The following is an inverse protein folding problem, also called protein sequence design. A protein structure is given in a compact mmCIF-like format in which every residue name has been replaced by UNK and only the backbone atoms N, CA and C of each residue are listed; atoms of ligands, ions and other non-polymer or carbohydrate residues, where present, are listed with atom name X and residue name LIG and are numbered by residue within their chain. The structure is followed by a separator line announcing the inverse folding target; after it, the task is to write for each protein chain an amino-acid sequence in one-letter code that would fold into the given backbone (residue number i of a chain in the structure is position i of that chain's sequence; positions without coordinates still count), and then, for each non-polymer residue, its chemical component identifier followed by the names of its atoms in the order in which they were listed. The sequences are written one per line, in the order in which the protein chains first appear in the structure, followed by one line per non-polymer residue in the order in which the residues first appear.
data_IF_761777144946
#
_entry.id   IF_761777144946
#
_cell.length_a   1.000
_cell.length_b   1.000
_cell.length_c   1.000
_cell.angle_alpha   90.00
_cell.angle_beta   90.00
_cell.angle_gamma   90.00
#
_symmetry.space_group_name_H-M   'P 1'
#
loop_
_entity.id
_entity.type
_entity.pdbx_description
1 polymer ?
#
# COMPACT_ATOMS: atom_id res chain seq x y z
N UNK A 1 2.82 22.36 -17.87
CA UNK A 1 3.16 21.23 -17.37
C UNK A 1 3.16 20.80 -15.65
N UNK A 2 2.80 21.54 -14.88
CA UNK A 2 1.99 21.19 -13.48
C UNK A 2 1.10 20.35 -14.21
N UNK A 3 0.25 20.44 -15.32
CA UNK A 3 -0.94 19.78 -15.40
C UNK A 3 -1.07 18.18 -15.90
N UNK A 4 0.34 17.98 -16.47
CA UNK A 4 0.94 17.21 -17.38
C UNK A 4 0.94 15.82 -16.64
N UNK A 5 1.62 16.69 -15.72
CA UNK A 5 2.48 15.39 -14.30
C UNK A 5 0.97 15.19 -13.22
N UNK A 6 0.01 16.31 -12.98
CA UNK A 6 -0.87 15.79 -12.18
C UNK A 6 -1.68 14.95 -13.30
N UNK A 7 -2.40 14.88 -14.35
CA UNK A 7 -3.50 14.22 -15.27
C UNK A 7 -2.99 12.75 -14.99
N UNK A 8 -1.43 12.34 -14.86
CA UNK A 8 -1.04 11.33 -14.76
C UNK A 8 -1.16 10.52 -13.77
N UNK A 9 -1.07 11.09 -12.40
CA UNK A 9 -0.73 10.75 -11.12
C UNK A 9 -2.23 10.91 -11.06
N UNK A 10 -3.11 11.54 -11.66
CA UNK A 10 -4.51 11.18 -11.28
C UNK A 10 -4.77 10.00 -12.27
N UNK A 11 -4.52 9.40 -13.24
CA UNK A 11 -5.20 8.42 -14.08
C UNK A 11 -4.58 6.90 -13.72
N UNK A 12 -3.33 7.00 -13.17
CA UNK A 12 -2.84 5.54 -12.56
C UNK A 12 -4.04 5.36 -11.11
N UNK A 13 -4.20 5.99 -10.30
CA UNK A 13 -4.73 6.35 -9.10
C UNK A 13 -6.87 6.07 -9.44
N UNK A 14 -6.73 6.22 -11.07
CA UNK A 14 -8.30 5.99 -11.77
C UNK A 14 -8.33 4.58 -11.90
N UNK A 15 -7.35 3.61 -11.99
CA UNK A 15 -7.62 1.77 -12.16
C UNK A 15 -7.37 1.19 -11.09
N UNK A 16 -6.80 2.21 -9.76
CA UNK A 16 -7.32 1.30 -8.65
C UNK A 16 -8.64 1.38 -7.86
N UNK A 17 -9.31 0.83 -8.64
CA UNK A 17 -10.66 0.39 -8.18
C UNK A 17 -10.85 -0.35 -6.70
N UNK A 18 -9.96 -0.32 -6.33
CA UNK A 18 -9.05 -1.03 -4.68
C UNK A 18 -9.02 -0.14 -3.96
N UNK A 19 -8.68 0.97 -4.42
CA UNK A 19 -8.24 2.44 -3.17
C UNK A 19 -9.56 2.55 -2.78
N UNK A 20 -10.72 2.11 -2.38
CA UNK A 20 -11.45 1.71 -1.25
C UNK A 20 -11.47 1.59 -0.38
N UNK A 21 -10.07 0.99 -0.06
CA UNK A 21 -9.21 0.38 1.23
C UNK A 21 -8.76 1.44 2.42
N UNK A 22 -9.22 2.82 2.37
CA UNK A 22 -9.14 3.77 2.84
C UNK A 22 -10.18 4.77 3.08
N UNK A 23 -10.50 5.19 4.58
CA UNK A 23 -11.93 5.43 4.76
C UNK A 23 -11.74 7.38 3.89
N UNK A 24 -12.75 7.97 3.52
CA UNK A 24 -12.86 8.81 2.65
C UNK A 24 -12.39 9.71 3.78
N UNK A 25 -11.32 10.48 3.93
CA UNK A 25 -11.29 11.67 4.83
C UNK A 25 -11.31 13.19 4.27
N UNK A 26 -11.63 13.97 5.63
CA UNK A 26 -11.81 15.37 5.35
C UNK A 26 -11.42 15.95 4.47
N UNK A 27 -11.42 17.00 3.69
CA UNK A 27 -10.85 17.78 3.07
C UNK A 27 -9.65 18.91 4.41
N UNK A 28 -8.39 18.05 3.87
CA UNK A 28 -7.18 18.66 4.07
C UNK A 28 -7.93 21.00 4.24
N UNK A 29 -7.01 21.22 5.22
CA UNK A 29 -7.13 22.88 4.96
C UNK A 29 -6.42 23.65 3.83
N UNK A 30 -6.49 24.24 3.34
CA UNK A 30 -5.63 24.44 2.55
C UNK A 30 -4.20 25.98 3.12
N UNK A 31 -3.09 25.71 2.13
CA UNK A 31 -1.89 26.31 2.92
C UNK A 31 -2.19 27.60 3.04
N UNK A 32 -1.87 27.96 3.94
CA UNK A 32 -1.53 29.55 4.70
C UNK A 32 -0.44 30.54 4.00
N UNK A 33 -0.86 31.46 2.96
CA UNK A 33 0.32 32.19 2.88
C UNK A 33 0.74 32.98 3.46
N UNK A 34 1.88 32.96 4.09
CA UNK A 34 2.29 33.87 5.31
C UNK A 34 3.26 35.04 5.04
N UNK A 35 3.89 35.55 3.51
CA UNK A 35 4.52 36.06 2.80
C UNK A 35 4.33 35.99 1.20
N UNK A 36 4.64 36.72 0.30
CA UNK A 36 5.39 36.30 -0.78
C UNK A 36 5.83 35.18 -1.35
N UNK A 37 5.46 34.28 -2.31
CA UNK A 37 5.89 33.18 -2.42
C UNK A 37 6.09 31.97 -1.28
N UNK A 38 5.59 31.94 0.03
CA UNK A 38 5.78 31.19 0.80
C UNK A 38 4.78 31.12 1.44
N UNK A 39 4.68 29.81 1.25
CA UNK A 39 3.01 28.95 2.40
C UNK A 39 4.09 28.07 3.49
N UNK A 40 2.87 28.07 4.41
CA UNK A 40 3.35 26.81 5.53
C UNK A 40 2.08 26.31 5.48
N UNK A 41 1.71 24.75 5.41
CA UNK A 41 1.08 23.93 6.12
C UNK A 41 0.88 23.10 6.74
N UNK A 42 -0.50 23.09 7.78
CA UNK A 42 -0.21 22.35 8.93
C UNK A 42 -0.51 20.66 8.56
N UNK A 43 0.08 19.93 9.32
CA UNK A 43 -0.49 18.72 9.06
C UNK A 43 -1.25 17.69 10.13
N UNK A 44 -2.58 18.00 10.49
CA UNK A 44 -3.08 17.18 11.11
C UNK A 44 -4.13 16.01 11.00
N UNK A 45 -3.77 14.90 10.93
CA UNK A 45 -4.57 13.46 10.43
C UNK A 45 -4.59 12.85 11.93
N UNK A 46 -5.59 12.07 12.05
CA UNK A 46 -6.06 11.07 12.83
C UNK A 46 -6.82 10.16 12.68
N UNK A 47 -6.86 8.61 13.27
CA UNK A 47 -7.48 7.41 12.74
C UNK A 47 -7.73 6.71 14.06
N UNK A 48 -9.09 6.49 14.39
CA UNK A 48 -9.55 5.59 14.99
C UNK A 48 -9.62 4.38 14.73
N UNK A 49 -9.68 2.83 14.72
CA UNK A 49 -9.15 2.04 13.94
C UNK A 49 -9.39 0.85 15.44
N UNK A 50 -10.96 0.35 15.30
CA UNK A 50 -10.94 -1.16 16.18
C UNK A 50 -10.38 -2.29 14.87
N UNK A 51 -9.89 -3.75 14.68
CA UNK A 51 -9.40 -4.36 14.46
C UNK A 51 -10.11 -5.87 15.14
N UNK A 52 -10.68 -6.83 14.74
CA UNK A 52 -10.63 -7.88 15.21
C UNK A 52 -10.61 -9.33 14.53
N UNK A 53 -9.82 -9.95 15.42
CA UNK A 53 -9.20 -11.48 14.28
C UNK A 53 -8.98 -12.15 15.05
N UNK A 54 -10.15 -13.24 14.36
CA UNK A 54 -10.72 -14.53 14.77
C UNK A 54 -9.72 -15.95 14.24
N UNK A 55 -9.38 -16.33 14.50
CA UNK A 55 -8.44 -17.65 14.22
C UNK A 55 -8.80 -18.89 15.32
N UNK A 56 -10.07 -19.52 15.65
CA UNK A 56 -10.27 -20.06 16.17
C UNK A 56 -9.51 -21.37 16.15
N UNK A 57 -9.33 -22.42 15.16
CA UNK A 57 -8.65 -23.18 15.42
C UNK A 57 -7.59 -23.68 15.88
N UNK A 58 -6.53 -22.23 15.64
CA UNK A 58 -5.13 -21.82 16.73
C UNK A 58 -5.66 -22.02 17.96
N UNK A 59 -7.20 -21.70 18.68
CA UNK A 59 -7.36 -21.21 19.49
C UNK A 59 -6.72 -19.58 20.27
N UNK A 60 -6.33 -18.90 18.86
CA UNK A 60 -6.15 -17.52 19.13
C UNK A 60 -6.92 -16.16 18.48
N UNK A 61 -7.61 -15.24 19.40
CA UNK A 61 -8.06 -14.35 18.93
C UNK A 61 -7.43 -12.79 19.32
N UNK A 62 -8.15 -11.78 18.70
CA UNK A 62 -7.62 -10.67 19.04
C UNK A 62 -8.64 -9.30 18.91
N UNK A 63 -8.33 -8.73 19.82
CA UNK A 63 -9.25 -7.43 19.73
C UNK A 63 -8.61 -6.31 19.67
N UNK A 64 -8.36 -5.07 18.56
CA UNK A 64 -7.58 -3.85 18.69
C UNK A 64 -8.41 -2.68 18.86
N UNK A 65 -8.02 -2.06 19.87
CA UNK A 65 -8.66 -0.77 19.35
C UNK A 65 -7.25 0.67 19.47
N UNK A 66 -6.92 1.10 18.45
CA UNK A 66 -6.29 1.93 18.20
C UNK A 66 -6.43 3.28 17.78
N UNK A 67 -5.28 4.19 18.39
CA UNK A 67 -5.91 5.80 17.77
C UNK A 67 -4.15 6.44 16.96
N UNK A 68 -4.35 6.29 16.03
CA UNK A 68 -3.34 7.28 15.03
C UNK A 68 -3.28 8.85 15.14
N UNK A 69 -2.26 9.39 15.27
CA UNK A 69 -2.38 11.24 15.36
C UNK A 69 -1.05 11.07 14.65
N UNK A 70 -1.01 11.89 13.63
CA UNK A 70 -0.04 12.60 12.44
C UNK A 70 -0.55 13.88 13.04
N UNK A 71 0.75 14.87 13.05
CA UNK A 71 1.43 16.28 13.23
C UNK A 71 2.11 16.53 12.72
N UNK A 72 2.42 17.50 11.58
CA UNK A 72 3.25 18.52 11.05
C UNK A 72 3.09 19.42 10.44
N UNK A 73 3.94 20.53 9.39
CA UNK A 73 4.36 20.78 8.75
C UNK A 73 4.90 21.38 7.74
N UNK A 74 4.95 21.23 6.41
CA UNK A 74 5.09 21.79 5.34
C UNK A 74 5.53 23.50 5.14
N UNK A 75 6.61 24.18 5.01
CA UNK A 75 7.23 24.98 5.12
C UNK A 75 7.29 25.22 3.20
N UNK A 76 6.86 25.96 2.36
CA UNK A 76 7.23 26.40 0.65
C UNK A 76 7.80 27.58 0.71
N UNK A 77 8.67 27.78 -0.12
CA UNK A 77 9.22 29.04 -0.63
C UNK A 77 9.92 29.07 -1.72
N UNK A 78 9.63 29.60 -2.91
CA UNK A 78 10.32 29.87 -4.07
C UNK A 78 10.64 28.26 -4.75
N UNK A 79 10.01 27.65 -4.70
CA UNK A 79 10.53 26.31 -5.22
C UNK A 79 10.96 25.55 -3.99
N UNK A 80 11.34 25.85 -3.20
CA UNK A 80 11.96 25.15 -2.08
C UNK A 80 10.98 24.82 -1.28
N UNK A 81 10.78 23.43 -0.56
CA UNK A 81 10.36 22.87 0.64
C UNK A 81 11.08 21.87 1.67
N UNK A 82 10.36 22.27 3.16
CA UNK A 82 10.89 21.80 4.22
C UNK A 82 9.59 21.37 5.25
N UNK A 83 9.72 19.67 5.45
CA UNK A 83 8.50 19.15 6.40
C UNK A 83 9.10 18.49 7.00
N UNK A 84 8.57 18.48 8.42
CA UNK A 84 8.71 17.95 9.99
C UNK A 84 7.14 17.45 10.29
N UNK A 85 6.83 15.76 10.48
CA UNK A 85 5.71 15.03 10.59
C UNK A 85 6.14 14.06 11.74
N UNK A 86 5.90 14.15 12.49
CA UNK A 86 5.69 12.73 13.46
C UNK A 86 4.07 12.19 13.26
N UNK A 87 4.55 10.92 13.85
CA UNK A 87 3.34 9.87 13.88
C UNK A 87 3.08 9.06 15.63
N UNK A 88 2.23 9.13 16.02
CA UNK A 88 1.63 8.30 17.21
C UNK A 88 0.72 7.48 16.94
N UNK A 89 0.88 6.06 17.40
CA UNK A 89 -0.09 5.36 17.80
C UNK A 89 -0.48 4.53 19.07
N UNK A 90 -1.55 4.46 19.90
CA UNK A 90 -2.05 4.14 20.94
C UNK A 90 -3.07 3.60 20.72
N UNK A 91 -2.57 2.53 21.93
CA UNK A 91 -3.40 0.93 21.76
C UNK A 91 -4.63 1.40 23.08
N UNK A 92 -5.78 1.58 22.92
CA UNK A 92 -7.10 1.45 23.79
C UNK A 92 -7.40 0.70 24.45
N UNK A 93 -7.38 -0.43 23.44
CA UNK A 93 -7.41 -2.01 23.63
C UNK A 93 -6.11 -2.67 23.02
N UNK A 94 -5.66 -3.41 23.60
CA UNK A 94 -4.46 -3.89 23.52
C UNK A 94 -4.46 -5.94 23.71
N UNK A 95 -5.35 -6.17 23.38
CA UNK A 95 -5.66 -7.80 23.28
C UNK A 95 -4.86 -8.41 22.06
N UNK A 96 -4.13 -8.07 21.57
CA UNK A 96 -3.66 -8.18 20.36
C UNK A 96 -2.08 -8.30 20.33
N UNK A 97 -1.24 -9.37 19.69
CA UNK A 97 -0.12 -9.45 19.11
C UNK A 97 0.75 -8.45 18.28
N UNK A 98 1.14 -7.62 19.13
CA UNK A 98 1.62 -6.45 18.23
C UNK A 98 3.05 -6.24 17.46
N UNK A 99 4.00 -8.10 17.92
CA UNK A 99 5.07 -8.08 17.04
C UNK A 99 6.27 -7.45 18.17
N UNK A 100 6.09 -6.87 19.04
CA UNK A 100 6.93 -6.30 19.71
C UNK A 100 7.27 -7.41 21.14
N UNK A 101 8.69 -8.15 21.40
CA UNK A 101 8.61 -8.89 21.97
C UNK A 101 8.54 -8.71 23.83
N UNK A 102 7.97 -9.16 24.55
CA UNK A 102 7.83 -9.18 26.18
C UNK A 102 6.61 -7.90 26.36
N UNK A 103 5.93 -7.22 25.15
CA UNK A 103 4.93 -5.87 25.49
C UNK A 103 4.15 -6.92 26.00
N UNK A 104 3.19 -5.70 26.39
CA UNK A 104 1.69 -6.12 27.40
C UNK A 104 1.95 -7.10 28.43
N UNK A 105 3.14 -7.07 29.15
CA UNK A 105 3.14 -8.03 30.48
C UNK A 105 3.96 -9.50 30.43
N UNK A 106 3.62 -9.93 28.97
CA UNK A 106 3.71 -11.46 28.85
C UNK A 106 5.29 -11.82 28.65
N UNK A 107 5.59 -12.71 29.90
CA UNK A 107 6.78 -12.90 29.15
C UNK A 107 6.95 -14.70 28.10
N UNK A 108 6.83 -14.22 27.04
CA UNK A 108 6.64 -15.35 25.83
C UNK A 108 6.31 -14.92 24.54
N UNK A 109 5.39 -15.60 23.62
CA UNK A 109 4.47 -15.14 22.47
C UNK A 109 3.07 -14.46 23.29
N UNK A 110 2.79 -13.77 22.54
CA UNK A 110 1.26 -13.08 23.04
C UNK A 110 0.57 -14.12 22.46
N UNK A 111 -0.64 -14.49 23.87
CA UNK A 111 -1.38 -15.14 23.35
C UNK A 111 -2.62 -14.94 22.60
N UNK A 112 -2.87 -13.84 21.60
CA UNK A 112 -3.51 -13.61 20.66
C UNK A 112 -3.11 -13.15 19.31
N UNK A 113 -4.17 -13.12 18.25
CA UNK A 113 -3.78 -12.96 16.89
C UNK A 113 -2.76 -12.35 16.68
N UNK A 114 -2.29 -12.05 15.41
CA UNK A 114 -1.52 -11.00 15.22
C UNK A 114 -2.05 -9.81 14.50
N UNK A 115 -2.29 -8.23 15.05
CA UNK A 115 -2.28 -7.01 15.05
C UNK A 115 -1.02 -6.02 15.18
N UNK A 116 -0.33 -6.20 13.70
CA UNK A 116 0.80 -5.20 13.77
C UNK A 116 0.89 -3.74 13.57
N UNK A 117 0.09 -3.04 14.36
CA UNK A 117 -0.09 -1.94 14.83
C UNK A 117 1.07 -1.97 16.41
N UNK A 118 1.43 -2.07 16.87
CA UNK A 118 2.21 -1.49 17.55
C UNK A 118 2.48 -0.34 18.39
N UNK A 119 2.20 0.41 19.71
CA UNK A 119 1.82 1.52 20.20
C UNK A 119 3.41 2.23 19.49
N UNK A 120 3.43 3.36 19.37
CA UNK A 120 4.40 4.35 18.47
C UNK A 120 4.64 5.88 19.23
N UNK A 121 5.49 6.10 18.81
CA UNK A 121 5.60 8.10 19.21
C UNK A 121 7.30 8.27 18.02
N UNK A 122 7.33 8.83 17.08
CA UNK A 122 8.57 9.05 16.24
C UNK A 122 8.28 9.74 14.82
N UNK A 123 9.54 10.38 14.20
CA UNK A 123 9.37 11.24 13.32
C UNK A 123 9.17 10.42 12.05
N UNK A 124 8.56 10.41 11.88
CA UNK A 124 7.78 10.38 10.46
C UNK A 124 8.31 10.73 8.77
N UNK A 125 8.22 11.97 9.06
CA UNK A 125 8.72 12.26 8.04
C UNK A 125 9.92 13.67 8.20
N UNK A 126 11.03 13.84 7.73
CA UNK A 126 11.72 15.05 7.98
C UNK A 126 12.53 15.26 6.77
N UNK A 127 12.15 15.80 5.82
CA UNK A 127 12.66 16.14 4.26
C UNK A 127 12.66 17.51 4.16
N UNK A 128 13.60 17.57 2.92
CA UNK A 128 13.89 18.66 2.40
C UNK A 128 13.89 19.00 0.65
N UNK A 129 13.68 19.70 0.03
CA UNK A 129 12.99 19.99 -1.49
C UNK A 129 13.15 20.96 -2.54
N UNK A 130 13.21 20.91 -3.61
CA UNK A 130 13.38 21.94 -4.54
C UNK A 130 12.43 21.33 -5.80
N UNK A 131 11.30 22.33 -5.98
CA UNK A 131 10.32 21.90 -7.45
C UNK A 131 11.22 23.57 -7.94
N UNK A 132 11.69 22.89 -9.56
CA UNK A 132 11.93 23.29 -10.61
C UNK A 132 10.74 23.56 -11.59
N UNK A 133 11.43 23.41 -13.09
CA UNK A 133 10.29 23.55 -14.24
C UNK A 133 10.78 22.35 -15.03
N UNK A 134 11.51 21.93 -14.92
CA UNK A 134 12.18 20.62 -15.23
C UNK A 134 11.96 19.33 -14.33
N UNK A 135 11.50 19.76 -12.88
CA UNK A 135 11.72 18.33 -12.05
C UNK A 135 11.74 18.45 -10.65
N UNK A 136 11.97 17.63 -9.78
CA UNK A 136 11.97 18.24 -8.21
C UNK A 136 12.75 16.92 -7.60
N UNK A 137 13.83 17.23 -6.37
CA UNK A 137 14.37 16.67 -5.92
C UNK A 137 13.66 16.34 -4.25
N UNK A 138 13.80 15.64 -3.75
CA UNK A 138 13.40 15.40 -2.13
C UNK A 138 14.98 14.71 -1.44
N UNK A 139 15.47 15.12 -0.66
CA UNK A 139 15.97 14.71 0.57
C UNK A 139 15.72 14.43 1.67
N UNK A 140 15.81 13.43 2.34
CA UNK A 140 15.26 13.08 3.58
C UNK A 140 14.01 11.97 3.93
N UNK A 141 13.70 11.78 5.14
CA UNK A 141 13.02 10.42 5.45
C UNK A 141 11.37 11.00 4.80
N UNK A 142 11.29 10.53 3.68
CA UNK A 142 9.91 10.47 2.93
C UNK A 142 9.01 9.39 2.86
N UNK A 143 7.31 9.97 2.45
CA UNK A 143 7.01 8.83 1.72
C UNK A 143 7.04 8.13 0.09
N UNK A 144 7.44 6.83 -0.25
CA UNK A 144 7.44 6.46 -1.44
C UNK A 144 6.21 5.19 -1.79
N UNK A 145 5.82 5.71 -3.25
CA UNK A 145 4.58 5.23 -3.72
C UNK A 145 4.49 4.99 -5.14
N UNK A 146 4.64 3.88 -5.53
CA UNK A 146 4.95 3.65 -7.27
C UNK A 146 3.84 3.44 -7.41
N UNK A 147 3.12 3.61 -8.44
CA UNK A 147 1.89 3.20 -9.30
C UNK A 147 1.06 2.76 -8.28
N UNK A 148 0.04 1.73 -8.05
CA UNK A 148 -0.63 1.00 -7.16
C UNK A 148 -0.19 0.18 -5.76
N UNK A 149 1.40 0.96 -5.67
CA UNK A 149 1.57 0.44 -4.54
C UNK A 149 2.31 -0.86 -4.33
N UNK A 150 1.96 -2.10 -5.56
CA UNK A 150 2.42 -3.57 -5.64
C UNK A 150 4.01 -3.71 -5.40
N UNK A 151 4.74 -2.65 -5.69
CA UNK A 151 6.23 -3.08 -5.38
C UNK A 151 6.70 -2.21 -3.99
N UNK A 152 6.35 -1.13 -4.21
CA UNK A 152 7.17 -0.09 -3.20
C UNK A 152 5.74 0.67 -3.34
N UNK A 153 5.42 1.09 -1.83
CA UNK A 153 4.72 2.04 -1.16
C UNK A 153 4.72 2.34 0.10
N UNK A 154 3.50 2.91 1.43
CA UNK A 154 3.87 3.52 2.48
C UNK A 154 3.35 2.50 3.55
N UNK A 155 2.83 1.28 3.09
CA UNK A 155 1.85 0.80 3.51
C UNK A 155 0.61 1.38 5.06
N UNK A 156 -0.18 3.11 4.12
CA UNK A 156 -0.60 3.87 4.89
C UNK A 156 -2.45 3.45 5.36
N UNK A 157 -2.47 2.05 5.09
CA UNK A 157 -3.84 1.50 5.97
C UNK A 157 -3.25 1.31 7.65
N UNK A 158 -2.19 0.67 7.79
CA UNK A 158 -1.41 0.60 8.70
C UNK A 158 -1.29 2.29 9.94
N UNK A 159 -1.54 2.02 11.56
CA UNK A 159 -1.08 3.19 12.27
C UNK A 159 -0.13 3.45 12.00
N UNK A 160 1.00 2.83 12.00
CA UNK A 160 2.34 3.27 11.89
C UNK A 160 2.55 3.55 10.16
N UNK A 161 3.08 3.97 9.18
CA UNK A 161 3.42 3.61 7.97
C UNK A 161 4.96 3.90 7.71
N UNK A 162 5.25 3.04 6.52
CA UNK A 162 6.42 2.91 5.80
C UNK A 162 6.99 3.94 5.45
N UNK A 163 8.62 4.69 5.08
CA UNK A 163 9.00 5.91 5.11
C UNK A 163 10.32 5.27 5.00
N UNK A 164 10.77 6.35 4.00
CA UNK A 164 12.67 5.76 3.33
C UNK A 164 13.50 6.99 3.46
N UNK A 165 14.46 6.93 4.21
CA UNK A 165 15.83 7.65 3.95
C UNK A 165 16.31 7.33 2.79
N UNK A 166 15.76 8.26 2.33
CA UNK A 166 15.99 8.87 0.83
C UNK A 166 16.55 10.08 -0.15
N UNK A 167 17.33 9.98 -0.84
CA UNK A 167 17.61 10.87 -2.41
C UNK A 167 16.23 10.78 -3.38
N UNK A 168 15.47 11.54 -3.54
CA UNK A 168 14.32 11.08 -4.76
C UNK A 168 14.58 12.50 -5.98
N UNK A 169 14.51 11.92 -6.86
CA UNK A 169 14.41 12.91 -8.04
C UNK A 169 13.03 11.86 -9.36
N UNK A 170 12.60 13.40 -9.72
CA UNK A 170 11.47 13.29 -10.57
C UNK A 170 11.46 14.16 -11.79
N UNK A 171 11.08 14.26 -12.68
CA UNK A 171 11.12 14.94 -13.94
C UNK A 171 10.41 14.40 -15.14
N UNK A 172 10.39 15.46 -16.35
CA UNK A 172 10.04 14.96 -17.25
C UNK A 172 11.09 15.15 -17.98
N UNK A 173 11.33 14.00 -19.49
CA UNK A 173 12.10 14.56 -20.42
C UNK A 173 10.88 14.59 -21.91
N UNK A 174 10.79 15.44 -22.26
CA UNK A 174 9.57 15.70 -23.69
C UNK A 174 8.37 15.04 -22.80
N UNK A 175 7.88 13.98 -23.92
CA UNK A 175 6.35 13.30 -23.00
C UNK A 175 7.12 11.73 -22.02
N UNK A 176 8.61 11.45 -21.92
CA UNK A 176 8.66 10.99 -21.00
C UNK A 176 9.00 11.12 -19.53
N UNK A 177 7.75 10.50 -18.56
CA UNK A 177 8.49 10.80 -17.09
C UNK A 177 9.05 9.62 -16.74
N UNK A 178 10.48 10.12 -15.86
CA UNK A 178 10.96 9.80 -15.37
C UNK A 178 11.04 10.03 -13.61
N UNK A 179 11.49 8.72 -12.90
CA UNK A 179 11.18 8.60 -11.48
C UNK A 179 12.58 7.76 -10.85
N UNK A 180 13.35 8.56 -10.53
CA UNK A 180 14.43 7.97 -9.67
C UNK A 180 15.21 8.08 -8.24
N UNK A 181 15.27 6.94 -7.50
CA UNK A 181 15.15 7.36 -6.33
C UNK A 181 16.42 6.02 -5.50
N UNK A 182 17.52 6.35 -5.00
CA UNK A 182 18.07 5.98 -3.92
C UNK A 182 18.22 6.02 -2.23
N UNK A 183 17.15 5.08 -1.95
CA UNK A 183 17.15 5.09 -0.62
C UNK A 183 18.10 4.28 0.22
N UNK A 184 18.89 4.67 1.79
CA UNK A 184 19.76 4.16 2.76
C UNK A 184 18.65 3.11 3.50
N UNK A 185 17.43 3.71 3.73
CA UNK A 185 16.79 2.61 4.51
C UNK A 185 14.99 2.74 4.55
N UNK A 186 14.87 1.54 4.77
CA UNK A 186 13.35 1.36 4.96
C UNK A 186 12.59 0.97 6.38
N UNK A 187 12.15 2.29 7.10
CA UNK A 187 11.70 2.35 7.89
C UNK A 187 10.18 1.47 7.65
N UNK A 188 9.86 0.46 8.71
CA UNK A 188 8.73 -0.32 8.74
C UNK A 188 7.46 0.28 9.40
N UNK A 189 6.47 -0.31 9.20
CA UNK A 189 5.06 -0.32 10.06
C UNK A 189 5.53 -0.40 11.74
N UNK A 190 6.28 -1.37 12.50
CA UNK A 190 6.69 -2.24 13.65
C UNK A 190 7.19 -0.77 14.42
N UNK A 191 7.19 0.78 14.13
CA UNK A 191 7.33 1.72 14.66
C UNK A 191 8.76 1.39 15.71
N UNK A 192 9.15 2.91 16.43
CA UNK A 192 10.17 2.77 17.29
C UNK A 192 11.00 1.77 18.20
N UNK A 193 9.85 1.20 18.81
CA UNK A 193 10.52 0.50 19.71
C UNK A 193 10.48 -1.13 19.04
N UNK A 194 10.36 -1.53 18.51
CA UNK A 194 10.39 -2.96 17.75
C UNK A 194 12.16 -3.06 16.80
N UNK A 195 11.92 -4.34 17.32
CA UNK A 195 13.63 -4.95 16.52
C UNK A 195 13.60 -4.59 15.10
N UNK A 196 12.69 -4.81 14.24
CA UNK A 196 11.96 -4.82 12.97
C UNK A 196 12.18 -2.88 12.47
N UNK A 197 12.09 -2.16 13.30
CA UNK A 197 12.06 -0.90 13.20
C UNK A 197 12.25 -0.40 11.77
N UNK A 198 13.40 -0.82 11.38
CA UNK A 198 14.04 -0.03 10.13
C UNK A 198 14.70 -1.88 9.39
N UNK A 199 15.28 -1.12 7.94
CA UNK A 199 16.13 -2.52 7.67
C UNK A 199 16.73 -1.55 6.82
N UNK A 200 18.20 -1.65 6.72
CA UNK A 200 18.96 -0.40 6.32
C UNK A 200 19.93 -1.26 4.99
N UNK A 201 19.82 -0.97 4.05
CA UNK A 201 20.92 -1.39 2.62
C UNK A 201 20.89 -0.26 1.81
N UNK A 202 21.18 -0.82 0.39
CA UNK A 202 21.53 -0.32 -0.64
C UNK A 202 19.90 -0.41 -1.66
N UNK A 203 19.49 0.82 -2.25
CA UNK A 203 18.09 0.63 -2.68
C UNK A 203 17.71 1.73 -4.05
N UNK A 204 17.67 0.46 -4.95
CA UNK A 204 17.51 1.97 -6.22
C UNK A 204 16.14 1.38 -7.09
N UNK A 205 15.67 2.54 -7.19
CA UNK A 205 13.97 2.49 -7.50
C UNK A 205 13.90 3.40 -8.74
N UNK A 206 14.01 2.80 -9.94
CA UNK A 206 13.72 3.25 -11.17
C UNK A 206 12.47 3.34 -12.27
N UNK A 207 11.98 4.12 -12.30
CA UNK A 207 10.70 4.20 -13.33
C UNK A 207 10.83 5.24 -14.63
N UNK A 208 10.13 4.72 -15.39
CA UNK A 208 10.46 5.52 -16.63
C UNK A 208 9.46 5.49 -17.39
N UNK A 209 8.02 6.05 -17.80
CA UNK A 209 7.02 6.08 -18.83
C UNK A 209 6.27 7.14 -19.59
N UNK A 210 5.30 6.76 -20.42
CA UNK A 210 4.96 7.69 -21.47
C UNK A 210 3.68 6.97 -22.05
N UNK A 211 3.03 8.45 -21.97
CA UNK A 211 1.75 7.88 -22.84
C UNK A 211 1.41 7.67 -24.00
N UNK A 212 0.64 6.82 -24.29
CA UNK A 212 0.79 6.73 -25.98
C UNK A 212 -1.03 6.23 -26.27
N UNK A 213 -1.61 7.24 -27.01
CA UNK A 213 -2.92 7.38 -27.31
C UNK A 213 -4.12 6.83 -26.22
N UNK A 214 -3.85 7.64 -24.81
CA UNK A 214 -4.59 6.91 -23.44
C UNK A 214 -3.94 6.00 -23.10
N UNK A 215 -2.97 5.26 -23.48
CA UNK A 215 -2.60 4.04 -22.64
C UNK A 215 -0.98 4.65 -22.13
N UNK A 216 -1.17 4.45 -20.46
CA UNK A 216 -0.01 4.70 -19.70
C UNK A 216 0.85 3.56 -19.83
N UNK A 217 2.47 3.48 -20.87
CA UNK A 217 3.27 2.54 -20.63
C UNK A 217 4.32 2.83 -19.65
N UNK A 218 4.79 1.94 -19.17
CA UNK A 218 5.48 2.47 -17.87
C UNK A 218 6.33 0.91 -17.80
N UNK A 219 8.38 1.41 -17.76
CA UNK A 219 9.21 0.59 -17.37
C UNK A 219 9.78 0.76 -16.11
N UNK A 220 10.26 0.12 -15.44
CA UNK A 220 11.03 -0.12 -13.93
C UNK A 220 11.92 -1.09 -13.31
N UNK A 221 12.57 -0.58 -12.90
CA UNK A 221 14.07 -1.63 -12.05
C UNK A 221 13.98 -1.39 -10.71
N UNK A 222 14.14 -2.15 -9.89
CA UNK A 222 13.97 -2.03 -8.46
C UNK A 222 15.07 -3.04 -7.77
N UNK A 223 16.40 -2.66 -7.78
CA UNK A 223 17.02 -2.89 -6.94
C UNK A 223 17.52 -2.98 -5.21
N UNK A 224 17.48 -4.12 -4.79
CA UNK A 224 17.18 -4.00 -3.06
C UNK A 224 18.69 -5.15 -2.76
N UNK A 225 19.22 -4.31 -1.82
CA UNK A 225 20.22 -5.20 -1.56
C UNK A 225 19.98 -4.54 0.16
N UNK A 226 19.55 -5.74 1.21
CA UNK A 226 19.68 -5.37 2.02
C UNK A 226 20.99 -5.94 3.05
N UNK A 227 21.18 -4.73 4.04
CA UNK A 227 21.83 -5.82 5.46
C UNK A 227 21.61 -6.67 6.16
N UNK A 228 20.23 -6.73 6.44
CA UNK A 228 20.25 -8.00 7.47
C UNK A 228 18.94 -8.57 7.20
N UNK A 229 18.35 -8.08 6.15
CA UNK A 229 17.08 -9.24 5.46
C UNK A 229 17.75 -9.78 4.54
N UNK A 230 18.77 -10.45 4.23
CA UNK A 230 19.71 -11.16 3.00
C UNK A 230 18.50 -11.63 1.74
N UNK A 231 18.02 -12.49 1.96
CA UNK A 231 16.81 -13.26 1.40
C UNK A 231 15.79 -12.57 0.37
N UNK A 232 15.74 -11.21 1.53
CA UNK A 232 14.88 -10.25 0.16
C UNK A 232 15.73 -9.24 -0.57
N UNK A 233 17.13 -9.23 -0.67
CA UNK A 233 17.69 -8.65 -1.47
C UNK A 233 17.55 -9.83 -2.57
N UNK A 234 16.89 -8.48 -3.62
CA UNK A 234 16.69 -8.81 -5.45
C UNK A 234 16.46 -7.54 -6.22
N UNK A 235 17.08 -8.19 -7.59
CA UNK A 235 16.09 -6.97 -8.75
C UNK A 235 15.35 -7.71 -9.33
N UNK A 236 14.71 -6.54 -9.75
CA UNK A 236 13.66 -6.72 -10.39
C UNK A 236 12.95 -5.77 -11.73
N UNK A 237 13.07 -6.35 -12.91
CA UNK A 237 13.08 -5.71 -13.57
C UNK A 237 11.46 -5.87 -14.40
N UNK A 238 10.83 -4.81 -14.81
CA UNK A 238 9.09 -5.12 -15.34
C UNK A 238 8.99 -3.92 -16.16
N UNK A 239 7.55 -4.51 -16.85
CA UNK A 239 6.84 -3.46 -17.22
C UNK A 239 5.63 -3.10 -17.02
N UNK A 240 4.55 -2.45 -17.36
CA UNK A 240 3.21 -2.51 -16.83
C UNK A 240 2.76 -1.72 -18.32
N UNK A 241 1.04 -1.82 -18.35
CA UNK A 241 0.30 -0.93 -19.79
C UNK A 241 -0.58 -1.13 -19.07
N UNK A 242 -1.05 0.32 -18.41
CA UNK A 242 -2.21 0.54 -17.92
C UNK A 242 -3.27 1.56 -19.26
N UNK A 243 -4.39 1.52 -19.24
CA UNK A 243 -5.63 1.99 -20.46
C UNK A 243 -6.87 2.31 -19.30
N UNK A 244 -7.57 3.00 -20.07
CA UNK A 244 -9.37 3.32 -19.91
C UNK A 244 -10.03 3.35 -21.06
N UNK A 245 -11.18 2.85 -22.20
CA UNK A 245 -11.75 2.80 -23.05
C UNK A 245 -12.59 3.41 -22.68
N UNK A 246 -13.79 4.60 -22.95
CA UNK A 246 -14.55 4.87 -23.17
C UNK A 246 -15.89 4.29 -24.05
N UNK A 247 -16.44 3.65 -23.53
CA UNK A 247 -17.75 2.67 -24.27
C UNK A 247 -18.85 3.58 -24.87
N UNK A 248 -18.92 5.15 -23.76
CA UNK A 248 -20.14 5.91 -24.28
C UNK A 248 -21.12 5.94 -23.01
N UNK A 249 -21.61 7.24 -22.63
CA UNK A 249 -22.03 7.59 -21.88
C UNK A 249 -21.10 7.44 -20.43
N UNK A 250 -21.57 6.68 -18.96
CA UNK A 250 -20.72 7.12 -18.37
C UNK A 250 -19.94 5.60 -18.81
N UNK A 251 -20.22 4.42 -19.35
CA UNK A 251 -19.52 3.37 -19.25
C UNK A 251 -17.86 3.75 -19.97
N UNK A 252 -17.19 2.47 -19.58
CA UNK A 252 -15.57 2.27 -19.57
C UNK A 252 -15.31 1.46 -18.94
N UNK A 253 -14.68 0.63 -19.91
CA UNK A 253 -13.30 -0.35 -20.00
C UNK A 253 -12.23 0.05 -19.64
N UNK A 254 -11.94 -0.90 -18.00
CA UNK A 254 -10.29 -0.44 -17.09
C UNK A 254 -9.53 -1.68 -17.60
N UNK A 255 -7.94 -1.70 -18.61
CA UNK A 255 -7.46 -2.88 -18.09
C UNK A 255 -5.79 -2.06 -17.56
N UNK A 256 -4.96 -3.09 -16.92
CA UNK A 256 -3.96 -3.22 -16.26
C UNK A 256 -3.46 -4.29 -16.68
N UNK A 257 -2.04 -4.31 -17.20
CA UNK A 257 -1.42 -5.92 -17.74
C UNK A 257 0.20 -5.68 -16.89
N UNK A 258 0.75 -6.20 -16.21
CA UNK A 258 2.42 -6.02 -15.92
C UNK A 258 2.54 -7.25 -15.71
N UNK A 259 3.91 -6.80 -16.41
CA UNK A 259 5.23 -8.72 -16.46
C UNK A 259 6.11 -8.09 -15.50
N UNK A 260 7.30 -8.65 -14.78
CA UNK A 260 8.17 -8.39 -14.79
C UNK A 260 9.49 -9.91 -13.73
N UNK A 261 10.12 -9.71 -13.85
CA UNK A 261 10.94 -10.99 -13.83
C UNK A 261 12.47 -10.20 -12.96
N UNK A 262 12.32 -11.20 -11.36
CA UNK A 262 12.79 -10.84 -10.18
C UNK A 262 13.66 -12.21 -9.94
N UNK A 263 15.00 -11.69 -9.44
CA UNK A 263 16.37 -12.63 -9.79
C UNK A 263 17.12 -12.37 -8.15
N UNK A 264 18.00 -12.94 -7.33
CA UNK A 264 18.72 -12.49 -6.52
C UNK A 264 19.56 -11.65 -7.00
N UNK A 265 19.95 -10.51 -5.58
CA UNK A 265 21.05 -9.90 -6.16
C UNK A 265 21.70 -9.59 -4.47
N UNK A 266 22.46 -8.61 -4.44
CA UNK A 266 23.75 -8.60 -3.31
C UNK A 266 24.34 -9.80 -3.11
N UNK A 267 23.71 -9.60 -1.31
CA UNK A 267 24.13 -11.32 -0.42
C UNK A 267 23.29 -12.26 -0.76
N UNK A 268 22.42 -12.03 -1.26
CA UNK A 268 20.79 -13.07 -0.95
C UNK A 268 21.32 -14.53 -1.35
N UNK A 269 21.48 -15.22 -0.31
CA UNK A 269 22.09 -17.25 -0.48
C UNK A 269 21.35 -17.84 -0.77
N UNK A 270 20.09 -17.65 -1.37
CA UNK A 270 19.49 -18.29 -2.39
C UNK A 270 19.63 -17.78 -4.24
N UNK A 271 20.41 -18.49 -5.02
CA UNK A 271 20.46 -18.00 -6.25
C UNK A 271 18.80 -18.44 -7.10
N UNK A 272 18.29 -17.34 -7.29
CA UNK A 272 16.73 -17.54 -7.90
C UNK A 272 16.48 -16.88 -8.89
N UNK A 273 15.32 -17.28 -10.04
CA UNK A 273 14.61 -16.46 -10.89
C UNK A 273 13.34 -16.48 -11.05
N UNK A 274 12.41 -15.75 -10.45
CA UNK A 274 11.09 -15.65 -10.86
C UNK A 274 10.15 -14.66 -11.58
N UNK A 275 9.12 -15.18 -12.09
CA UNK A 275 8.30 -14.51 -13.03
C UNK A 275 7.38 -14.21 -12.31
N UNK A 276 6.87 -12.53 -12.77
CA UNK A 276 5.57 -11.70 -12.12
C UNK A 276 4.41 -11.69 -13.41
N UNK A 277 3.28 -11.92 -12.91
CA UNK A 277 2.08 -11.75 -13.94
C UNK A 277 1.14 -10.92 -13.28
N UNK A 278 0.59 -9.99 -13.73
CA UNK A 278 -0.79 -9.43 -13.41
C UNK A 278 -2.04 -8.54 -14.71
N UNK A 279 -3.14 -9.27 -14.86
CA UNK A 279 -3.78 -8.62 -15.71
C UNK A 279 -4.96 -8.52 -15.23
N UNK A 280 -5.55 -7.91 -15.28
CA UNK A 280 -7.11 -6.94 -14.84
C UNK A 280 -7.87 -6.38 -16.08
N UNK A 281 -8.73 -6.89 -15.75
CA UNK A 281 -9.74 -6.18 -16.88
C UNK A 281 -11.35 -5.80 -15.59
N UNK A 282 -11.62 -4.24 -16.21
CA UNK A 282 -12.58 -3.84 -15.22
C UNK A 282 -13.98 -3.07 -16.14
N UNK A 283 -14.99 -3.53 -16.00
CA UNK A 283 -15.90 -2.24 -16.58
C UNK A 283 -16.85 -1.51 -15.29
N UNK A 284 -17.00 -0.30 -15.91
CA UNK A 284 -17.60 0.35 -15.07
C UNK A 284 -19.05 0.72 -15.86
N UNK A 285 -20.39 0.47 -15.33
CA UNK A 285 -22.00 0.95 -15.87
C UNK A 285 -22.63 1.12 -14.83
N UNK A 286 -23.64 2.41 -14.92
CA UNK A 286 -24.62 2.99 -14.39
C UNK A 286 -24.30 2.54 -13.23
N UNK A 287 -23.32 3.09 -12.55
CA UNK A 287 -22.24 3.14 -11.29
C UNK A 287 -22.24 2.04 -10.29
N UNK A 288 -21.93 0.90 -11.01
CA UNK A 288 -21.41 -0.72 -10.92
C UNK A 288 -20.48 -0.38 -11.52
N UNK A 289 -19.48 -1.24 -10.59
CA UNK A 289 -17.93 -1.60 -11.26
C UNK A 289 -17.93 -3.25 -11.15
N UNK A 290 -17.43 -3.75 -12.22
CA UNK A 290 -17.27 -5.22 -12.12
C UNK A 290 -15.99 -5.54 -12.30
N UNK A 291 -14.87 -6.18 -11.97
CA UNK A 291 -13.54 -6.10 -12.16
C UNK A 291 -13.34 -7.60 -11.82
N UNK A 292 -12.70 -8.42 -12.72
CA UNK A 292 -11.99 -9.85 -12.79
C UNK A 292 -10.14 -9.23 -12.80
N UNK A 293 -9.63 -10.52 -12.40
CA UNK A 293 -8.38 -10.38 -12.81
C UNK A 293 -7.54 -11.66 -12.20
N UNK A 294 -5.79 -11.97 -12.51
CA UNK A 294 -5.02 -12.79 -12.03
C UNK A 294 -3.98 -12.34 -11.85
N UNK A 295 -3.02 -12.43 -10.98
CA UNK A 295 -1.60 -11.96 -10.26
C UNK A 295 -1.18 -13.61 -10.02
N UNK A 296 0.30 -13.36 -10.63
CA UNK A 296 1.12 -14.55 -10.17
C UNK A 296 2.19 -13.99 -9.82
N UNK A 297 2.70 -14.55 -8.44
CA UNK A 297 4.40 -14.23 -7.63
C UNK A 297 4.25 -15.62 -8.19
N UNK A 298 5.60 -15.53 -9.07
CA UNK A 298 6.01 -17.43 -9.58
C UNK A 298 7.00 -17.84 -8.39
N UNK A 299 7.79 -18.90 -8.61
CA UNK A 299 8.02 -19.70 -7.59
C UNK A 299 9.53 -20.35 -8.56
N UNK A 300 10.84 -20.29 -8.37
CA UNK A 300 12.12 -21.09 -8.63
C UNK A 300 12.10 -22.34 -8.34
N UNK A 301 10.79 -23.18 -8.48
CA UNK A 301 10.77 -24.61 -8.76
C UNK A 301 10.74 -24.85 -7.06
N UNK A 302 9.84 -23.69 -6.71
CA UNK A 302 9.44 -24.26 -4.98
C UNK A 302 10.18 -23.57 -3.81
N UNK A 303 11.71 -23.70 -4.66
CA UNK A 303 13.20 -22.82 -3.76
C UNK A 303 12.91 -22.01 -3.47
N UNK A 304 12.53 -20.68 -3.98
CA UNK A 304 12.33 -19.39 -3.67
C UNK A 304 11.04 -18.68 -4.80
N UNK A 305 10.64 -17.92 -4.00
CA UNK A 305 9.18 -17.07 -4.91
C UNK A 305 9.49 -15.61 -5.02
N UNK A 306 8.98 -14.94 -5.99
CA UNK A 306 8.89 -14.02 -6.46
C UNK A 306 8.01 -12.60 -5.36
N UNK A 307 9.01 -12.09 -4.45
CA UNK A 307 8.95 -11.34 -3.01
C UNK A 307 9.10 -9.60 -3.55
N UNK A 308 8.21 -9.17 -2.52
CA UNK A 308 7.54 -7.44 -2.61
C UNK A 308 7.35 -6.88 -1.00
N UNK A 309 9.01 -6.53 -0.69
CA UNK A 309 9.45 -6.67 0.59
C UNK A 309 8.99 -4.89 0.95
N UNK A 310 8.81 -4.50 0.21
CA UNK A 310 8.45 -2.92 0.01
C UNK A 310 6.83 -2.38 -0.10
N UNK A 311 5.97 -3.23 -0.42
CA UNK A 311 4.43 -3.28 -1.07
C UNK A 311 3.31 -2.40 0.04
N UNK A 312 2.59 -1.93 -0.22
CA UNK A 312 1.26 -2.20 0.30
C UNK A 312 0.46 -3.35 0.32
N UNK A 313 1.23 -4.58 0.63
CA UNK A 313 0.96 -5.90 0.61
C UNK A 313 -0.89 -6.08 0.77
N UNK A 314 -1.20 -5.28 1.77
CA UNK A 314 -2.81 -5.59 1.83
C UNK A 314 -3.89 -4.86 1.31
N UNK A 315 -3.20 -4.58 0.00
CA UNK A 315 -4.21 -4.10 -0.67
C UNK A 315 -4.30 -5.07 -1.86
N UNK A 316 -3.27 -6.20 -2.23
CA UNK A 316 -3.31 -7.25 -2.72
C UNK A 316 -3.82 -8.66 -1.69
N UNK A 317 -4.29 -9.52 -2.66
CA UNK A 317 -3.85 -11.20 -1.85
C UNK A 317 -4.39 -11.29 -0.86
N UNK A 318 -5.61 -10.68 -0.77
CA UNK A 318 -7.04 -11.14 0.02
C UNK A 318 -6.78 -9.78 1.04
N UNK A 319 -7.41 -9.47 2.52
CA UNK A 319 -6.87 -8.45 3.24
C UNK A 319 -7.08 -9.41 4.64
N UNK A 320 -7.33 -10.41 4.65
CA UNK A 320 -6.98 -11.55 5.54
C UNK A 320 -5.72 -11.73 5.96
N UNK A 321 -4.67 -11.03 5.32
CA UNK A 321 -3.49 -10.61 5.47
C UNK A 321 -2.26 -11.97 5.31
N UNK A 322 -2.84 -13.28 4.34
CA UNK A 322 -2.55 -14.59 4.76
C UNK A 322 -0.91 -14.90 3.71
N UNK A 323 -1.27 -13.68 2.74
CA UNK A 323 -0.26 -13.51 1.72
C UNK A 323 1.25 -12.41 1.95
N UNK A 324 0.83 -11.75 3.06
CA UNK A 324 1.79 -10.65 3.09
C UNK A 324 3.72 -11.16 3.21
N UNK A 325 3.87 -12.48 2.48
CA UNK A 325 5.08 -13.00 2.49
C UNK A 325 4.73 -13.76 1.28
N UNK A 326 5.16 -13.89 -0.08
CA UNK A 326 5.07 -15.13 -1.18
C UNK A 326 5.16 -16.17 -0.36
N UNK A 327 4.30 -17.55 -0.03
CA UNK A 327 4.91 -19.00 -0.14
C UNK A 327 6.57 -19.10 -0.93
N UNK A 328 7.04 -20.06 -0.69
CA UNK A 328 8.17 -20.83 -1.31
C UNK A 328 7.73 -21.57 -2.54
N UNK A 329 7.03 -21.82 -2.95
CA UNK A 329 6.30 -22.32 -4.12
C UNK A 329 5.30 -21.60 -4.64
N UNK A 330 5.53 -20.05 -4.59
CA UNK A 330 4.37 -19.12 -5.49
C UNK A 330 3.29 -19.08 -5.19
N UNK A 331 2.23 -17.95 -5.06
CA UNK A 331 0.98 -17.56 -5.44
C UNK A 331 0.68 -17.26 -6.41
N UNK A 332 -0.62 -17.66 -6.74
CA UNK A 332 -1.44 -17.25 -8.05
C UNK A 332 -3.07 -16.88 -7.01
N UNK A 333 -3.31 -15.69 -7.43
CA UNK A 333 -4.48 -15.53 -7.16
C UNK A 333 -5.48 -14.69 -8.33
N UNK A 334 -6.41 -15.77 -8.14
CA UNK A 334 -7.97 -15.35 -9.36
C UNK A 334 -9.18 -14.73 -8.36
N UNK A 335 -9.49 -13.05 -8.71
CA UNK A 335 -10.02 -12.75 -8.14
C UNK A 335 -11.60 -11.98 -9.17
N UNK A 336 -12.25 -11.49 -8.24
CA UNK A 336 -13.56 -11.18 -8.88
C UNK A 336 -13.93 -9.94 -8.18
N UNK A 337 -13.82 -8.70 -8.50
CA UNK A 337 -14.75 -8.01 -7.76
C UNK A 337 -16.23 -6.91 -7.76
N UNK A 338 -17.19 -7.24 -7.02
CA UNK A 338 -18.38 -5.97 -7.49
C UNK A 338 -18.24 -4.65 -6.62
N UNK A 339 -18.29 -3.70 -6.88
CA UNK A 339 -18.42 -2.23 -6.64
C UNK A 339 -19.80 -1.56 -7.02
N UNK A 340 -19.94 -0.74 -5.91
CA UNK A 340 -21.21 0.37 -6.36
C UNK A 340 -21.07 1.83 -5.48
N UNK A 341 -21.11 2.86 -6.29
CA UNK A 341 -21.71 3.81 -5.21
C UNK A 341 -23.12 4.31 -5.03
N UNK A 342 -23.46 4.41 -4.26
CA UNK A 342 -24.80 4.54 -3.72
C UNK A 342 -25.00 6.07 -3.93
N UNK A 343 -24.03 7.18 -3.15
CA UNK A 343 -24.08 8.43 -3.45
C UNK A 343 -24.44 9.11 -1.95
N UNK A 344 -25.47 9.91 -2.02
CA UNK A 344 -25.73 10.46 -0.74
C UNK A 344 -27.08 9.78 0.06
N UNK A 345 -27.09 8.66 1.49
CA UNK A 345 -27.94 8.36 1.97
C UNK A 345 -28.03 8.25 3.28
N UNK A 346 -29.38 9.27 3.35
CA UNK A 346 -29.35 10.49 5.04
C UNK A 346 -28.04 11.15 5.17
N UNK A 347 -27.82 10.83 6.53
CA UNK A 347 -26.18 11.23 7.14
C UNK A 347 -25.55 10.50 6.56
N UNK A 348 -25.46 9.68 5.89
CA UNK A 348 -24.08 9.22 5.21
C UNK A 348 -24.02 9.39 4.08
N UNK A 349 -22.85 10.34 3.86
CA UNK A 349 -22.18 11.19 2.61
C UNK A 349 -21.59 10.18 2.17
N UNK A 350 -21.52 10.24 0.49
CA UNK A 350 -20.73 9.30 -0.52
C UNK A 350 -20.54 8.02 -0.32
N UNK A 351 -21.50 7.40 0.44
CA UNK A 351 -21.77 5.87 0.61
C UNK A 351 -21.05 4.93 -0.83
N UNK A 352 -20.38 4.35 -0.29
CA UNK A 352 -20.22 3.41 -1.50
C UNK A 352 -19.25 2.11 -0.80
N UNK A 353 -19.39 0.87 -1.34
CA UNK A 353 -19.26 -0.54 -1.13
C UNK A 353 -18.59 -1.46 -2.00
N UNK A 354 -18.15 -2.54 -1.54
CA UNK A 354 -17.30 -3.32 -2.76
C UNK A 354 -17.35 -4.68 -2.08
N UNK A 355 -17.65 -6.07 -3.10
CA UNK A 355 -17.20 -7.40 -2.23
C UNK A 355 -16.11 -7.77 -3.55
N UNK A 356 -15.05 -8.45 -2.78
CA UNK A 356 -14.53 -9.47 -3.67
C UNK A 356 -14.36 -10.93 -3.36
N UNK A 357 -13.71 -11.71 -4.03
CA UNK A 357 -13.66 -13.26 -4.31
C UNK A 357 -12.66 -13.35 -4.55
N UNK A 358 -11.80 -14.08 -3.91
CA UNK A 358 -10.25 -14.64 -4.39
C UNK A 358 -9.74 -16.28 -4.36
N UNK A 359 -9.49 -17.22 -5.06
CA UNK A 359 -8.79 -18.17 -5.49
C UNK A 359 -7.56 -18.22 -5.30
N UNK A 360 -7.01 -18.80 -4.45
CA UNK A 360 -5.29 -18.43 -4.05
C UNK A 360 -4.71 -20.04 -4.39
N UNK A 361 -3.58 -20.49 -5.54
CA UNK A 361 -3.12 -21.38 -5.76
C UNK A 361 -1.76 -21.34 -5.81
N UNK A 362 -1.05 -21.76 -5.52
CA UNK A 362 0.34 -22.19 -5.67
C UNK A 362 0.71 -22.15 -7.03
N UNK A 363 2.12 -21.70 -7.63
CA UNK A 363 2.37 -21.70 -8.79
C UNK A 363 3.32 -22.54 -9.15
N UNK A 364 4.08 -23.33 -8.33
CA UNK A 364 4.47 -24.53 -8.38
C UNK A 364 3.79 -25.98 -7.33
N UNK A 365 3.54 -26.80 -8.38
CA UNK A 365 2.58 -27.88 -7.52
C UNK A 365 1.22 -28.17 -7.51
N UNK A 366 0.64 -27.53 -7.50
CA UNK A 366 -0.61 -26.91 -8.28
C UNK A 366 -1.23 -27.05 -6.94
N UNK A 367 -0.64 -26.96 -5.81
CA UNK A 367 -1.18 -26.72 -4.41
C UNK A 367 -2.87 -25.58 -4.15
N UNK A 368 -3.89 -26.01 -3.66
CA UNK A 368 -5.02 -25.16 -3.27
C UNK A 368 -4.73 -24.33 -2.33
N UNK A 369 -4.65 -23.59 -2.22
CA UNK A 369 -4.18 -22.44 -0.62
C UNK A 369 -5.41 -22.17 0.24
N UNK A 370 -6.57 -22.34 -0.39
CA UNK A 370 -7.66 -21.50 -0.06
C UNK A 370 -8.25 -20.82 -0.81
N UNK A 371 -9.54 -19.76 -0.50
CA UNK A 371 -10.33 -18.80 -1.18
C UNK A 371 -10.48 -17.50 0.38
N UNK A 372 -10.66 -16.94 -0.64
CA UNK A 372 -11.47 -15.93 0.26
C UNK A 372 -12.68 -14.66 0.05
N UNK A 373 -13.22 -14.01 0.86
CA UNK A 373 -14.52 -12.91 0.46
C UNK A 373 -14.04 -12.14 1.47
N UNK A 374 -14.21 -10.92 0.71
CA UNK A 374 -13.57 -9.54 0.94
C UNK A 374 -14.81 -8.88 0.90
N UNK A 375 -15.13 -7.78 1.77
CA UNK A 375 -16.11 -6.70 1.57
C UNK A 375 -15.96 -5.52 2.61
N UNK A 376 -16.12 -4.28 1.96
CA UNK A 376 -16.14 -3.04 2.34
C UNK A 376 -17.13 -1.87 2.28
N UNK A 377 -17.22 -1.31 3.52
CA UNK A 377 -18.30 0.00 3.05
C UNK A 377 -17.39 1.34 3.00
N UNK A 378 -17.13 2.66 2.30
CA UNK A 378 -16.94 3.41 2.84
C UNK A 378 -18.07 4.51 2.35
N UNK A 379 -18.17 5.48 3.42
CA UNK A 379 -18.98 7.15 3.57
C UNK A 379 -17.98 7.92 4.49
N UNK A 380 -18.64 9.40 4.41
CA UNK A 380 -18.38 9.90 5.73
C UNK A 380 -19.80 10.32 6.68
N UNK A 381 -19.08 10.58 7.83
CA UNK A 381 -20.22 11.16 9.22
C UNK A 381 -20.02 12.53 9.36
N UNK A 382 -20.68 13.32 9.02
CA UNK A 382 -20.46 14.69 10.05
C UNK A 382 -19.25 15.51 9.50
N UNK A 383 -18.00 15.25 8.27
CA UNK A 383 -17.02 15.13 7.61
C UNK A 383 -16.27 14.20 7.92
N UNK A 384 -16.61 13.31 8.76
CA UNK A 384 -15.17 12.28 8.95
C UNK A 384 -15.36 11.06 8.61
N UNK A 385 -14.36 10.39 7.96
CA UNK A 385 -14.09 9.48 7.21
C UNK A 385 -14.83 8.08 8.30
N UNK A 386 -15.62 6.72 7.41
CA UNK A 386 -15.92 6.01 8.33
C UNK A 386 -15.26 4.83 6.93
N UNK A 387 -14.43 3.50 7.25
CA UNK A 387 -14.32 2.65 6.71
C UNK A 387 -15.12 1.83 7.64
N UNK A 388 -16.11 0.83 7.25
CA UNK A 388 -16.30 -0.77 7.44
C UNK A 388 -15.88 -2.00 6.37
N UNK A 389 -14.87 -2.86 7.36
CA UNK A 389 -14.40 -4.18 6.45
C UNK A 389 -14.11 -4.97 6.91
N UNK A 390 -14.39 -6.21 6.11
CA UNK A 390 -14.57 -7.45 6.50
C UNK A 390 -13.58 -8.20 5.84
N UNK A 391 -12.98 -9.70 6.07
CA UNK A 391 -11.95 -10.81 5.22
C UNK A 391 -12.81 -12.05 5.74
N UNK A 392 -12.81 -12.76 5.25
CA UNK A 392 -13.06 -14.26 5.83
C UNK A 392 -11.99 -15.59 4.38
N UNK A 393 -11.11 -15.87 5.43
CA UNK A 393 -10.28 -16.76 4.54
C UNK A 393 -10.69 -18.20 4.95
N UNK A 394 -10.77 -18.87 4.22
CA UNK A 394 -11.23 -20.69 3.87
C UNK A 394 -10.02 -21.09 4.02
N UNK A 395 -8.98 -21.64 4.82
CA UNK A 395 -7.72 -22.42 4.44
C UNK A 395 -7.96 -23.35 4.01
N UNK A 396 -7.13 -24.03 2.66
CA UNK A 396 -7.01 -25.67 2.24
C UNK A 396 -5.74 -26.04 2.80
N UNK A 397 -4.67 -25.36 2.07
CA UNK A 397 -3.50 -26.37 2.27
C UNK A 397 -2.63 -25.07 2.79
N UNK A 398 -2.98 -23.93 3.51
CA UNK A 398 -2.10 -23.04 3.72
C UNK A 398 -2.29 -21.98 4.84
N UNK A 399 -1.85 -21.85 5.89
CA UNK A 399 -2.29 -21.04 6.79
C UNK A 399 -3.42 -21.74 7.36
N UNK A 400 -4.47 -21.23 8.20
CA UNK A 400 -5.50 -21.62 8.89
C UNK A 400 -6.80 -20.86 8.45
N UNK A 401 -8.14 -21.19 8.75
CA UNK A 401 -9.10 -20.45 8.92
C UNK A 401 -8.81 -19.09 9.31
N UNK A 402 -9.41 -18.17 9.15
CA UNK A 402 -8.71 -16.71 9.57
C UNK A 402 -10.02 -15.18 9.04
N UNK A 403 -11.06 -14.77 10.17
CA UNK A 403 -11.90 -13.75 10.16
C UNK A 403 -11.33 -12.26 10.15
N UNK A 404 -11.39 -11.52 9.72
CA UNK A 404 -11.18 -10.66 10.17
C UNK A 404 -11.87 -9.11 9.81
N UNK A 405 -12.46 -8.21 11.16
CA UNK A 405 -13.42 -7.01 10.89
C UNK A 405 -12.66 -5.82 11.40
N UNK A 406 -13.05 -4.49 10.16
CA UNK A 406 -12.91 -3.67 11.00
C UNK A 406 -13.35 -2.65 11.28
N UNK A 407 -13.51 -1.73 11.69
CA UNK A 407 -14.21 -0.04 11.99
C UNK A 407 -13.50 1.00 12.13
N UNK A 408 -13.07 1.65 11.07
CA UNK A 408 -12.21 2.88 10.77
C UNK A 408 -13.25 4.41 10.87
N UNK A 409 -12.58 5.28 11.88
CA UNK A 409 -12.94 6.78 11.76
C UNK A 409 -11.61 7.52 11.68
N UNK A 410 -11.98 8.33 10.86
CA UNK A 410 -10.79 9.27 9.90
C UNK A 410 -10.83 10.85 9.54
N UNK A 411 -10.09 11.40 9.95
CA UNK A 411 -10.03 12.98 9.83
C UNK A 411 -8.69 12.87 9.36
N UNK A 412 -8.47 14.63 8.21
CA UNK A 412 -7.56 15.05 7.81
C UNK A 412 -7.79 16.31 7.74
N UNK A 413 -6.39 17.73 8.26
CA UNK A 413 -6.47 18.60 8.07
C UNK A 413 -5.51 19.37 8.12
#
# INVERSE_FOLDING_TARGET
MKTAYSTFVTLAASTAALALSAPALAKAGAPVTVADGVTIDPIIDGMLRYEHVDQGQLGLDADALTLRLRGGVEVKAHGFSALAEAESTLAILDNYNDTIPGNNGYLGAEPYSVVADPENVEVNRLQVGYSGKIGSITVGRQRIIHDDARFVGNVGWRQNEQTFDAVRAQGALGPVLVDATYSLSQRSIFGADSPNKYWDGDFVLLDGGVKVKGVAVKGFAYLLDYDQRLAMSSQTYGAMAAGAIPLGGTAKIDIKLRYARQSDYGANPINYAADYYDAELGVSVAGFGLKGGYEELGSDGGSAAFQTPMATAHAFNGWADLFLTTPSTGLRDYFGAVSKGFGDVGPLKGLKGMIVYHQFDSDVGGIDYGREWDANLGFKVAGYGVLVKYANYQADSFGTDTEKFWVQFGFSF
#
